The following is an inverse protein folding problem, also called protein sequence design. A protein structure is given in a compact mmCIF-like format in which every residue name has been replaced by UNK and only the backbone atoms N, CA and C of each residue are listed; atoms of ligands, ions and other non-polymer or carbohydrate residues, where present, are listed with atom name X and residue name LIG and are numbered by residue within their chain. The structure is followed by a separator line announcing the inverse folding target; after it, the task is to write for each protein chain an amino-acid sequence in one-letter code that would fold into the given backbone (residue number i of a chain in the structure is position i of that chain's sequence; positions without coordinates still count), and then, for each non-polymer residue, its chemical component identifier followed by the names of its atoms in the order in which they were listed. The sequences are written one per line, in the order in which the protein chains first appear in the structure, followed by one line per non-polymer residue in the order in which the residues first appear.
data_IF_639183195165
#
_entry.id   IF_639183195165
#
_cell.length_a   1.000
_cell.length_b   1.000
_cell.length_c   1.000
_cell.angle_alpha   90.00
_cell.angle_beta   90.00
_cell.angle_gamma   90.00
#
_symmetry.space_group_name_H-M   'P 1'
#
loop_
_entity.id
_entity.type
_entity.pdbx_description
1 polymer ?
#
# COMPACT_ATOMS: atom_id res chain seq x y z
N UNK A 1 32.62 -8.91 12.30
CA UNK A 1 31.62 -8.02 11.75
C UNK A 1 30.41 -9.74 10.99
N UNK A 2 29.48 -9.77 11.91
CA UNK A 2 28.43 -11.00 12.21
C UNK A 2 27.97 -10.83 10.61
N UNK A 3 27.61 -11.46 9.51
CA UNK A 3 26.84 -11.83 8.49
C UNK A 3 25.60 -12.15 8.77
N UNK A 4 24.60 -10.83 8.56
CA UNK A 4 23.32 -11.18 8.80
C UNK A 4 23.07 -12.29 7.63
N UNK A 5 22.93 -13.42 8.44
CA UNK A 5 22.17 -14.19 6.90
C UNK A 5 20.90 -13.88 6.26
N UNK A 6 20.96 -13.52 5.00
CA UNK A 6 19.92 -13.74 4.67
C UNK A 6 18.90 -14.66 4.71
N UNK A 7 17.37 -13.92 5.51
CA UNK A 7 16.36 -14.82 5.41
C UNK A 7 15.74 -15.79 4.84
N UNK A 8 15.60 -16.90 4.88
CA UNK A 8 15.30 -17.99 4.09
C UNK A 8 14.42 -17.70 3.51
N UNK A 9 14.33 -17.86 1.82
CA UNK A 9 13.37 -17.46 0.96
C UNK A 9 12.44 -18.37 0.96
N UNK A 10 10.91 -17.96 2.10
CA UNK A 10 9.99 -18.73 2.22
C UNK A 10 9.10 -18.76 1.03
N UNK A 11 8.32 -19.87 0.33
CA UNK A 11 7.80 -19.76 -0.54
C UNK A 11 6.29 -20.01 -0.04
N UNK A 12 5.32 -19.63 0.40
CA UNK A 12 4.53 -20.09 1.23
C UNK A 12 2.83 -20.57 0.53
N UNK A 13 3.06 -20.01 -1.16
CA UNK A 13 2.36 -20.16 -1.97
C UNK A 13 2.83 -21.33 -3.26
N UNK A 14 3.65 -22.16 -2.87
CA UNK A 14 4.44 -22.41 -3.70
C UNK A 14 3.32 -23.74 -4.15
N UNK A 15 2.68 -24.06 -5.51
CA UNK A 15 1.72 -25.13 -5.74
C UNK A 15 0.41 -24.45 -5.65
N UNK A 16 0.27 -23.43 -4.98
CA UNK A 16 -0.82 -22.28 -5.27
C UNK A 16 -1.22 -21.18 -6.69
N UNK A 17 -2.36 -21.55 -7.69
CA UNK A 17 -2.38 -20.88 -8.59
C UNK A 17 -3.47 -19.93 -8.62
N UNK A 18 -3.06 -18.98 -9.07
CA UNK A 18 -4.33 -17.46 -8.71
C UNK A 18 -4.48 -17.07 -10.60
N UNK A 19 -5.44 -17.07 -10.75
CA UNK A 19 -6.17 -16.20 -12.06
C UNK A 19 -6.53 -14.84 -11.72
N UNK A 20 -6.15 -13.83 -12.29
CA UNK A 20 -6.60 -12.60 -12.21
C UNK A 20 -6.87 -11.93 -13.52
N UNK A 21 -8.29 -11.32 -13.15
CA UNK A 21 -8.97 -10.35 -14.19
C UNK A 21 -8.56 -8.80 -13.53
N UNK A 22 -8.25 -8.53 -13.00
CA UNK A 22 -7.63 -7.60 -11.93
C UNK A 22 -6.80 -6.34 -13.27
N UNK A 23 -7.14 -5.42 -13.84
CA UNK A 23 -6.57 -4.34 -14.49
C UNK A 23 -5.79 -3.17 -13.56
N UNK A 24 -5.17 -2.53 -14.44
CA UNK A 24 -4.01 -1.52 -13.70
C UNK A 24 -3.09 -1.98 -12.80
N UNK A 25 -3.37 -1.02 -11.17
CA UNK A 25 -2.35 -1.21 -10.57
C UNK A 25 -2.69 -2.27 -9.45
N UNK A 26 -4.10 -1.96 -8.54
CA UNK A 26 -3.75 -2.73 -7.61
C UNK A 26 -3.31 -3.94 -7.53
N UNK A 27 -4.43 -4.59 -7.74
CA UNK A 27 -4.60 -6.23 -8.29
C UNK A 27 -3.09 -6.74 -9.20
N UNK A 28 -2.68 -5.88 -9.96
CA UNK A 28 -1.08 -6.75 -10.69
C UNK A 28 0.23 -6.80 -9.66
N UNK A 29 0.06 -4.93 -8.99
CA UNK A 29 1.00 -5.09 -7.31
C UNK A 29 0.67 -6.11 -6.61
N UNK A 30 -0.27 -6.68 -6.63
CA UNK A 30 -0.74 -8.06 -5.23
C UNK A 30 -0.31 -9.05 -6.04
N UNK A 31 -0.29 -9.40 -7.06
CA UNK A 31 0.31 -10.49 -8.12
C UNK A 31 1.54 -10.56 -8.24
N UNK A 32 2.35 -9.67 -8.09
CA UNK A 32 3.77 -9.30 -7.81
C UNK A 32 4.56 -9.95 -6.82
N UNK A 33 3.55 -9.44 -5.45
CA UNK A 33 3.82 -9.95 -4.45
C UNK A 33 3.40 -11.32 -3.98
N UNK A 34 2.64 -11.96 -4.87
CA UNK A 34 1.94 -13.14 -4.65
C UNK A 34 2.69 -14.54 -5.28
N UNK A 35 3.35 -13.76 -6.59
CA UNK A 35 4.91 -14.46 -6.69
C UNK A 35 5.90 -14.41 -6.24
N UNK A 36 5.87 -13.67 -5.82
CA UNK A 36 7.53 -13.34 -4.86
C UNK A 36 7.24 -14.18 -3.93
N UNK A 37 6.21 -14.74 -3.13
CA UNK A 37 5.48 -16.07 -2.41
C UNK A 37 5.54 -17.32 -2.98
N UNK A 38 5.60 -17.44 -4.16
CA UNK A 38 5.94 -18.60 -4.74
C UNK A 38 4.79 -19.18 -5.77
N UNK A 39 3.80 -18.39 -5.96
CA UNK A 39 2.25 -18.46 -6.61
C UNK A 39 2.56 -18.65 -8.02
N UNK A 40 2.08 -19.44 -8.52
CA UNK A 40 1.52 -19.39 -10.24
C UNK A 40 0.52 -18.89 -10.55
N UNK A 41 0.88 -17.18 -11.30
CA UNK A 41 -0.39 -16.13 -11.41
C UNK A 41 -0.40 -16.37 -13.16
N UNK A 42 -1.28 -16.17 -13.20
CA UNK A 42 -2.10 -15.96 -14.58
C UNK A 42 -2.97 -15.49 -15.03
N UNK A 43 -2.50 -14.03 -15.66
CA UNK A 43 -3.61 -12.98 -15.84
C UNK A 43 -4.54 -13.10 -17.03
N UNK A 44 -5.69 -13.10 -17.08
CA UNK A 44 -6.64 -12.78 -18.36
C UNK A 44 -6.48 -11.28 -18.64
N UNK A 45 -6.24 -10.77 -20.03
CA UNK A 45 -6.71 -9.37 -20.51
C UNK A 45 -7.70 -9.62 -21.28
N UNK A 46 -8.53 -8.09 -21.33
CA UNK A 46 -9.35 -8.06 -22.32
C UNK A 46 -8.15 -7.75 -23.94
N UNK A 47 -9.05 -7.93 -25.09
CA UNK A 47 -8.30 -7.65 -26.04
C UNK A 47 -7.91 -6.09 -26.27
N UNK A 48 -8.21 -5.24 -25.95
CA UNK A 48 -7.58 -3.82 -25.64
C UNK A 48 -6.36 -3.87 -25.07
N UNK A 49 -6.29 -4.73 -23.66
CA UNK A 49 -4.97 -5.12 -22.78
C UNK A 49 -5.38 -4.30 -21.91
N UNK A 50 -4.33 -4.59 -20.69
CA UNK A 50 -4.24 -3.59 -19.68
C UNK A 50 -3.93 -2.37 -19.58
N UNK A 51 -4.52 -1.20 -19.55
CA UNK A 51 -4.41 0.60 -19.29
C UNK A 51 -3.04 0.58 -18.72
N UNK A 52 -2.35 -0.08 -17.95
CA UNK A 52 -1.35 0.24 -17.47
C UNK A 52 -0.15 0.40 -18.85
N UNK A 53 0.07 -0.49 -19.44
CA UNK A 53 0.61 -0.54 -20.64
C UNK A 53 0.82 0.44 -21.89
N UNK A 54 -0.42 1.51 -21.40
CA UNK A 54 -0.41 2.73 -22.25
C UNK A 54 -0.05 3.77 -21.60
N UNK A 55 -0.38 3.78 -20.00
CA UNK A 55 -0.12 4.56 -19.08
C UNK A 55 1.64 4.95 -18.93
N UNK A 56 2.16 3.47 -18.50
CA UNK A 56 3.86 3.12 -18.47
C UNK A 56 3.89 1.76 -18.54
N UNK A 57 4.84 1.90 -19.46
CA UNK A 57 4.81 0.35 -20.06
C UNK A 57 6.27 -0.06 -19.54
N UNK A 58 6.70 0.70 -18.95
CA UNK A 58 8.25 -0.09 -17.84
C UNK A 58 7.37 -0.11 -16.53
N UNK A 59 6.36 0.26 -16.12
CA UNK A 59 5.74 -0.54 -14.78
C UNK A 59 4.73 -1.32 -15.42
N UNK A 60 4.49 -1.56 -16.68
CA UNK A 60 3.53 -2.88 -17.01
C UNK A 60 4.56 -3.79 -16.97
N UNK A 61 5.65 -3.69 -17.50
CA UNK A 61 6.32 -5.07 -17.74
C UNK A 61 6.87 -5.72 -15.90
N UNK A 62 7.21 -4.46 -15.25
CA UNK A 62 7.64 -4.71 -13.91
C UNK A 62 6.92 -5.70 -13.47
N UNK A 63 5.32 -5.12 -13.34
CA UNK A 63 3.94 -5.73 -12.62
C UNK A 63 4.24 -7.14 -12.69
N UNK A 64 3.91 -7.38 -14.31
CA UNK A 64 3.57 -8.58 -14.68
C UNK A 64 5.03 -9.94 -15.35
N UNK A 65 5.75 -9.52 -14.84
CA UNK A 65 7.33 -10.30 -14.29
C UNK A 65 7.22 -11.59 -14.43
N UNK A 66 6.82 -12.40 -14.85
CA UNK A 66 7.00 -14.04 -14.74
C UNK A 66 5.21 -14.34 -14.48
N UNK A 67 4.62 -13.17 -14.53
CA UNK A 67 3.03 -13.71 -14.75
C UNK A 67 2.25 -13.92 -16.34
N UNK A 68 1.98 -15.27 -16.09
CA UNK A 68 1.27 -15.32 -17.86
C UNK A 68 0.39 -14.90 -17.82
N UNK A 69 0.35 -13.95 -18.92
CA UNK A 69 -0.59 -13.53 -19.95
C UNK A 69 -1.32 -14.27 -20.74
N UNK A 70 -2.91 -13.97 -21.07
CA UNK A 70 -4.17 -14.42 -21.51
C UNK A 70 -4.58 -13.84 -21.94
N UNK A 71 -5.03 -13.12 -23.54
CA UNK A 71 -6.16 -12.54 -23.79
C UNK A 71 -7.22 -12.64 -24.29
N UNK A 72 -8.38 -12.32 -23.75
CA UNK A 72 -9.62 -12.77 -23.94
C UNK A 72 -10.43 -12.07 -24.30
N UNK A 73 -11.86 -11.73 -24.77
CA UNK A 73 -12.96 -11.45 -25.11
C UNK A 73 -14.02 -12.26 -23.89
N UNK A 74 -14.18 -11.83 -22.51
CA UNK A 74 -15.13 -12.18 -21.68
C UNK A 74 -16.90 -12.20 -22.33
N UNK A 75 -16.80 -11.31 -23.18
CA UNK A 75 -18.71 -10.96 -23.94
C UNK A 75 -18.59 -12.18 -24.71
N UNK A 76 -17.51 -13.06 -25.09
CA UNK A 76 -18.12 -14.06 -26.64
C UNK A 76 -17.86 -15.43 -25.54
N UNK A 77 -18.41 -16.30 -26.56
CA UNK A 77 -17.98 -17.56 -26.06
C UNK A 77 -16.68 -18.43 -26.04
N UNK A 78 -15.80 -18.20 -26.86
CA UNK A 78 -14.56 -18.29 -27.13
C UNK A 78 -13.83 -17.95 -25.48
N UNK A 79 -14.23 -16.35 -25.09
CA UNK A 79 -13.65 -15.94 -24.26
C UNK A 79 -13.98 -16.68 -22.96
N UNK A 80 -14.88 -17.02 -22.47
CA UNK A 80 -16.00 -17.94 -21.60
C UNK A 80 -15.34 -18.85 -21.53
N UNK A 81 -14.84 -19.94 -22.38
CA UNK A 81 -14.08 -21.12 -23.04
C UNK A 81 -12.95 -20.88 -22.35
N UNK A 82 -12.21 -19.65 -22.46
CA UNK A 82 -10.86 -19.50 -22.30
C UNK A 82 -10.68 -19.68 -21.05
N UNK A 83 -11.92 -18.49 -20.23
CA UNK A 83 -12.03 -18.25 -18.15
C UNK A 83 -12.12 -19.75 -17.83
N UNK A 84 -13.27 -20.56 -17.96
CA UNK A 84 -13.20 -21.43 -17.54
C UNK A 84 -12.79 -22.24 -17.33
N UNK A 85 -11.43 -22.69 -18.69
CA UNK A 85 -10.72 -23.57 -18.62
C UNK A 85 -9.55 -23.25 -17.15
N UNK A 86 -9.30 -21.95 -17.40
CA UNK A 86 -7.90 -21.49 -16.55
C UNK A 86 -8.89 -21.43 -15.02
N UNK A 87 -10.09 -21.28 -14.78
CA UNK A 87 -10.65 -21.34 -13.55
C UNK A 87 -10.61 -22.88 -13.12
N UNK A 88 -10.85 -23.64 -13.79
CA UNK A 88 -11.05 -25.55 -13.45
C UNK A 88 -9.59 -26.02 -12.69
N UNK A 89 -8.34 -24.67 -12.94
CA UNK A 89 -7.32 -25.46 -12.32
C UNK A 89 -6.87 -24.29 -11.28
N UNK A 90 -7.31 -23.34 -11.05
CA UNK A 90 -7.20 -22.20 -10.34
C UNK A 90 -7.85 -22.33 -8.39
N UNK A 91 -6.88 -21.89 -7.69
CA UNK A 91 -7.61 -22.00 -6.13
C UNK A 91 -7.92 -20.37 -5.88
N UNK A 92 -7.34 -19.32 -6.44
CA UNK A 92 -7.75 -18.67 -6.12
C UNK A 92 -8.27 -17.33 -7.61
N UNK A 93 -9.32 -16.69 -7.71
CA UNK A 93 -9.44 -15.92 -8.32
C UNK A 93 -9.77 -14.57 -7.73
N UNK A 94 -8.96 -13.43 -8.55
CA UNK A 94 -8.65 -12.12 -7.90
C UNK A 94 -9.00 -11.13 -9.14
N UNK A 95 -10.24 -10.50 -8.99
CA UNK A 95 -11.21 -9.18 -9.35
C UNK A 95 -10.91 -8.18 -9.41
N UNK A 96 -10.93 -7.14 -10.21
CA UNK A 96 -11.33 -5.44 -9.90
C UNK A 96 -12.15 -5.38 -10.57
N UNK A 97 -13.33 -6.22 -11.86
CA UNK A 97 -14.79 -5.33 -11.79
C UNK A 97 -15.51 -4.74 -10.91
N UNK A 98 -16.14 -4.28 -11.06
CA UNK A 98 -18.02 -3.12 -9.94
C UNK A 98 -18.56 -4.49 -9.96
N UNK A 99 -19.26 -4.90 -8.98
CA UNK A 99 -20.25 -5.86 -8.73
C UNK A 99 -21.05 -6.19 -10.09
N UNK A 100 -21.84 -4.62 -10.42
CA UNK A 100 -22.40 -5.34 -11.44
C UNK A 100 -21.91 -5.75 -13.10
N UNK A 101 -20.79 -5.64 -13.60
CA UNK A 101 -20.29 -6.00 -14.28
C UNK A 101 -19.89 -7.45 -14.24
N UNK A 102 -19.46 -8.02 -12.95
CA UNK A 102 -19.47 -9.26 -12.76
C UNK A 102 -20.82 -10.28 -12.85
N UNK A 103 -21.96 -9.30 -12.45
CA UNK A 103 -23.13 -9.93 -12.89
C UNK A 103 -23.31 -10.17 -14.17
N UNK A 104 -23.10 -9.09 -15.03
CA UNK A 104 -23.41 -9.37 -16.75
C UNK A 104 -22.42 -10.72 -17.38
N UNK A 105 -21.03 -10.62 -16.66
CA UNK A 105 -20.11 -11.51 -17.34
C UNK A 105 -20.34 -13.44 -16.62
N UNK A 106 -21.29 -13.31 -15.26
CA UNK A 106 -21.90 -14.74 -14.85
C UNK A 106 -20.50 -14.87 -14.16
N UNK A 107 -20.07 -13.93 -13.43
CA UNK A 107 -18.69 -14.01 -12.17
C UNK A 107 -19.37 -13.65 -11.08
N UNK A 108 -20.15 -14.01 -10.97
CA UNK A 108 -20.59 -13.73 -9.23
C UNK A 108 -20.35 -14.73 -8.03
N UNK A 109 -20.21 -14.46 -6.77
CA UNK A 109 -19.70 -15.83 -5.85
C UNK A 109 -20.63 -16.76 -6.14
N UNK A 110 -21.75 -16.56 -6.39
CA UNK A 110 -22.59 -17.64 -6.26
C UNK A 110 -22.43 -18.59 -7.16
N UNK A 111 -22.40 -17.92 -8.55
CA UNK A 111 -22.93 -18.73 -10.00
C UNK A 111 -20.81 -19.63 -9.70
N UNK A 112 -19.87 -18.71 -9.19
CA UNK A 112 -18.64 -19.69 -9.32
C UNK A 112 -18.70 -20.48 -8.41
N UNK A 113 -18.95 -20.40 -7.07
CA UNK A 113 -18.90 -20.81 -5.85
C UNK A 113 -20.04 -22.41 -6.15
N UNK A 114 -21.17 -22.22 -7.16
CA UNK A 114 -21.68 -23.27 -7.65
C UNK A 114 -20.97 -24.28 -8.35
N UNK A 115 -20.35 -23.44 -9.48
CA UNK A 115 -19.59 -24.42 -10.67
C UNK A 115 -18.18 -25.28 -10.32
N UNK A 116 -17.30 -24.06 -9.10
CA UNK A 116 -15.97 -24.65 -8.66
C UNK A 116 -16.12 -24.44 -7.00
N UNK A 117 -16.55 -25.33 -6.25
CA UNK A 117 -17.25 -25.20 -5.20
C UNK A 117 -15.46 -25.21 -4.26
N UNK A 118 -13.95 -24.97 -4.41
CA UNK A 118 -12.94 -25.27 -3.85
C UNK A 118 -12.19 -23.98 -4.42
N UNK A 119 -12.95 -23.36 -5.29
CA UNK A 119 -12.63 -21.86 -5.51
C UNK A 119 -12.51 -20.44 -5.07
N UNK A 120 -11.65 -20.10 -4.36
CA UNK A 120 -11.53 -18.42 -3.57
C UNK A 120 -12.00 -17.32 -4.40
N UNK A 121 -12.67 -16.27 -4.28
CA UNK A 121 -12.68 -15.38 -4.72
C UNK A 121 -12.40 -14.10 -3.90
N UNK A 122 -11.66 -13.63 -4.78
CA UNK A 122 -10.90 -12.01 -4.44
C UNK A 122 -11.57 -10.82 -4.78
N UNK A 123 -12.35 -10.08 -4.48
CA UNK A 123 -12.74 -9.20 -5.18
C UNK A 123 -12.56 -7.68 -4.74
N UNK A 124 -11.61 -6.81 -5.56
CA UNK A 124 -10.70 -5.60 -5.37
C UNK A 124 -11.87 -4.85 -5.77
N UNK A 125 -12.88 -3.94 -5.07
CA UNK A 125 -13.63 -2.90 -5.09
C UNK A 125 -13.60 -1.54 -4.34
N UNK A 126 -13.95 -0.12 -5.00
CA UNK A 126 -13.71 0.60 -4.73
C UNK A 126 -14.22 1.16 -3.74
N UNK A 127 -15.44 0.54 -2.93
CA UNK A 127 -15.98 1.17 -1.58
C UNK A 127 -17.13 -0.49 -1.51
N UNK A 128 -17.24 -0.90 -0.02
CA UNK A 128 -18.11 -1.89 0.65
C UNK A 128 -19.23 -1.87 0.12
N UNK A 129 -20.22 -3.18 0.05
CA UNK A 129 -21.34 -3.17 -0.07
C UNK A 129 -22.23 -2.23 -1.56
N UNK A 130 -23.15 -1.24 -1.10
CA UNK A 130 -24.10 -0.77 -2.45
C UNK A 130 -23.31 0.51 -3.24
N UNK A 131 -22.06 0.59 -2.17
CA UNK A 131 -21.39 1.61 -2.91
C UNK A 131 -20.60 1.19 -4.01
N UNK A 132 -20.32 -0.27 -3.97
CA UNK A 132 -19.32 -0.93 -4.93
C UNK A 132 -19.17 -0.65 -6.57
N UNK A 133 -20.45 -0.23 -7.04
CA UNK A 133 -20.78 0.36 -8.41
C UNK A 133 -20.28 1.96 -8.52
N UNK A 134 -20.19 2.55 -7.07
CA UNK A 134 -19.71 4.02 -7.42
C UNK A 134 -18.58 3.96 -8.40
N UNK A 135 -18.65 5.34 -8.85
CA UNK A 135 -16.67 5.29 -9.96
C UNK A 135 -16.16 6.26 -8.60
N UNK A 136 -14.50 5.43 -8.61
CA UNK A 136 -13.78 5.98 -7.89
C UNK A 136 -12.35 5.66 -8.10
N UNK A 137 -11.36 6.55 -8.04
CA UNK A 137 -10.16 6.32 -8.16
C UNK A 137 -9.54 6.56 -7.04
N UNK A 138 -7.85 5.91 -7.11
CA UNK A 138 -6.78 6.45 -5.75
C UNK A 138 -7.01 7.92 -5.06
N UNK A 139 -7.08 8.71 -5.55
CA UNK A 139 -7.25 10.29 -5.17
C UNK A 139 -8.61 10.39 -4.31
N UNK A 140 -9.19 9.89 -5.57
CA UNK A 140 -11.18 9.88 -4.50
C UNK A 140 -11.36 9.35 -3.01
N UNK A 141 -10.64 8.08 -3.20
CA UNK A 141 -10.91 7.70 -1.47
C UNK A 141 -10.09 8.09 -1.05
N UNK A 142 -8.62 8.53 -1.64
CA UNK A 142 -7.96 9.53 -0.52
C UNK A 142 -8.47 10.83 0.43
N UNK A 143 -9.04 11.55 -1.24
CA UNK A 143 -10.12 12.71 -0.15
C UNK A 143 -11.35 12.58 0.57
N UNK A 144 -11.52 11.67 0.68
CA UNK A 144 -12.54 10.81 1.21
C UNK A 144 -12.30 10.86 2.78
N UNK A 145 -11.00 9.75 2.98
CA UNK A 145 -10.78 9.61 4.34
C UNK A 145 -9.53 10.93 4.93
N UNK A 146 -9.40 12.20 4.27
CA UNK A 146 -8.39 13.03 4.81
C UNK A 146 -7.58 13.37 3.84
N UNK A 147 -6.76 12.33 3.76
CA UNK A 147 -5.71 12.20 3.07
C UNK A 147 -5.00 12.91 2.40
N UNK A 148 -6.07 13.67 1.99
CA UNK A 148 -5.51 14.90 0.71
C UNK A 148 -5.39 16.13 1.73
N UNK A 149 -3.79 16.53 2.10
CA UNK A 149 -3.71 18.34 2.42
C UNK A 149 -3.70 19.25 1.12
N UNK A 150 -4.44 20.46 1.58
CA UNK A 150 -4.72 21.93 0.32
C UNK A 150 -5.01 21.33 -0.92
N UNK A 151 -3.80 21.85 -1.71
CA UNK A 151 -3.90 21.77 -3.18
C UNK A 151 -2.71 20.93 -3.79
N UNK A 152 -2.27 19.99 -3.36
CA UNK A 152 -0.69 19.05 -3.50
C UNK A 152 -1.42 18.36 -3.42
N UNK A 153 -0.88 16.89 -4.79
CA UNK A 153 -1.25 15.49 -4.66
C UNK A 153 -0.33 14.65 -3.90
N UNK A 154 -0.94 13.55 -3.55
CA UNK A 154 -0.14 12.81 -2.56
C UNK A 154 1.22 12.19 -3.62
N UNK A 155 2.17 12.43 -2.60
CA UNK A 155 3.44 11.73 -3.67
C UNK A 155 3.28 10.12 -4.26
N UNK A 156 1.81 9.36 -3.82
CA UNK A 156 1.96 7.77 -4.19
C UNK A 156 0.79 7.64 -4.46
N UNK A 157 -0.15 6.34 -4.98
CA UNK A 157 -1.40 6.01 -4.75
C UNK A 157 -1.55 5.38 -3.70
N UNK A 158 -1.44 5.48 -2.60
CA UNK A 158 -1.58 4.79 -1.36
C UNK A 158 -2.77 4.37 -1.16
N UNK A 159 -4.32 4.43 -1.19
CA UNK A 159 -5.44 3.66 -1.95
C UNK A 159 -5.02 2.24 -2.62
N UNK A 160 -4.58 2.24 -3.89
CA UNK A 160 -3.92 1.02 -4.64
C UNK A 160 -3.15 0.28 -4.03
N UNK A 161 -1.99 0.96 -3.58
CA UNK A 161 -1.09 0.09 -2.83
C UNK A 161 -1.22 -0.09 -1.95
N UNK A 162 -2.26 0.40 -0.47
CA UNK A 162 -2.82 -0.60 0.56
C UNK A 162 -3.54 -1.91 0.59
N UNK A 163 -4.14 -1.09 -0.86
CA UNK A 163 -5.35 -2.45 -1.48
C UNK A 163 -4.21 -3.49 -1.81
N UNK A 164 -3.43 -3.31 -2.64
CA UNK A 164 -2.59 -4.23 -3.13
C UNK A 164 -2.28 -5.15 -1.91
N UNK A 165 -1.80 -4.53 -0.70
CA UNK A 165 -1.41 -5.39 0.56
C UNK A 165 -2.47 -5.87 0.88
N UNK A 166 -3.78 -5.59 1.21
CA UNK A 166 -4.63 -6.22 1.55
C UNK A 166 -4.98 -7.14 0.84
N UNK A 167 -5.20 -6.73 -0.26
CA UNK A 167 -5.78 -8.13 -1.31
C UNK A 167 -4.52 -9.28 -1.29
N UNK A 168 -3.07 -8.96 -1.34
CA UNK A 168 -2.39 -10.06 -0.55
C UNK A 168 -2.50 -10.83 0.22
N UNK A 169 -2.76 -9.95 1.20
CA UNK A 169 -3.41 -10.45 2.84
C UNK A 169 -4.54 -11.64 2.46
N UNK A 170 -5.70 -11.05 1.83
CA UNK A 170 -6.90 -11.58 1.84
C UNK A 170 -6.61 -12.95 0.57
N UNK A 171 -5.82 -13.06 -0.16
CA UNK A 171 -5.67 -14.18 -0.53
C UNK A 171 -4.99 -15.34 0.19
N UNK A 172 -3.58 -14.54 1.09
CA UNK A 172 -3.23 -15.61 1.99
C UNK A 172 -4.59 -16.10 2.91
N UNK A 173 -5.54 -14.93 3.36
CA UNK A 173 -6.18 -15.59 4.22
C UNK A 173 -7.62 -16.74 3.44
N UNK A 174 -7.65 -16.91 2.24
CA UNK A 174 -8.54 -17.57 1.16
C UNK A 174 -7.35 -19.14 0.88
N UNK A 175 -6.01 -19.15 0.59
CA UNK A 175 -5.63 -20.44 0.52
C UNK A 175 -5.84 -21.24 2.28
N UNK A 176 -5.19 -19.92 3.26
CA UNK A 176 -5.25 -20.79 4.52
C UNK A 176 -6.59 -21.40 4.87
N UNK A 177 -8.03 -20.58 4.41
CA UNK A 177 -8.85 -21.19 4.94
C UNK A 177 -9.74 -22.71 4.15
N UNK A 178 -8.87 -22.58 2.58
CA UNK A 178 -9.41 -23.82 2.00
C UNK A 178 -8.47 -25.14 2.36
N UNK A 179 -7.28 -24.62 2.64
CA UNK A 179 -6.75 -25.80 3.41
C UNK A 179 -7.14 -26.73 4.77
N UNK A 180 -8.12 -25.79 5.00
CA UNK A 180 -9.01 -26.29 6.38
C UNK A 180 -10.18 -27.33 6.18
N UNK A 181 -11.05 -26.50 5.18
CA UNK A 181 -12.40 -26.80 4.84
C UNK A 181 -12.65 -27.21 3.37
N UNK A 182 -11.62 -27.27 2.26
CA UNK A 182 -11.20 -27.57 0.90
C UNK A 182 -12.59 -26.92 0.34
N UNK A 183 -12.99 -26.21 0.59
CA UNK A 183 -14.23 -25.12 0.54
C UNK A 183 -13.80 -23.31 -0.08
N UNK A 184 -13.74 -22.74 -1.30
CA UNK A 184 -13.93 -21.54 -1.54
C UNK A 184 -13.84 -20.70 -0.77
N UNK A 185 -13.94 -19.58 -0.48
CA UNK A 185 -14.33 -18.26 0.08
C UNK A 185 -14.35 -17.16 -0.81
N UNK A 186 -15.71 -16.28 -0.21
CA UNK A 186 -15.44 -14.53 -0.57
C UNK A 186 -14.66 -13.65 -0.07
N UNK A 187 -13.63 -13.16 -0.17
CA UNK A 187 -13.25 -12.00 0.25
C UNK A 187 -13.40 -10.50 -0.76
N UNK A 188 -13.78 -9.58 -0.01
CA UNK A 188 -14.21 -8.46 -0.72
C UNK A 188 -12.45 -7.12 0.10
N UNK A 189 -12.21 -6.21 -0.71
CA UNK A 189 -11.28 -5.53 -0.66
C UNK A 189 -11.00 -4.21 -0.92
N UNK A 190 -11.77 -3.26 -0.45
CA UNK A 190 -12.50 -2.06 -0.64
C UNK A 190 -11.03 -1.08 -1.01
N UNK A 191 -11.10 -0.20 -1.69
CA UNK A 191 -9.88 0.40 -2.10
C UNK A 191 -9.80 1.54 -1.06
N UNK A 192 -11.35 2.11 -0.68
CA UNK A 192 -11.48 3.18 0.05
C UNK A 192 -10.99 3.11 1.68
N UNK A 193 -11.43 1.57 1.89
CA UNK A 193 -11.39 0.60 3.10
C UNK A 193 -9.75 0.92 3.15
N UNK A 194 -8.73 0.52 2.47
CA UNK A 194 -7.76 0.44 1.98
C UNK A 194 -7.40 1.98 2.35
N UNK A 195 -7.47 3.17 1.89
CA UNK A 195 -7.09 4.61 2.55
C UNK A 195 -7.78 4.74 4.04
N UNK A 196 -8.61 4.22 3.98
CA UNK A 196 -8.85 4.51 5.76
C UNK A 196 -8.62 4.16 6.81
N UNK A 197 -7.82 2.29 6.51
CA UNK A 197 -7.15 1.76 7.22
C UNK A 197 -5.33 2.71 7.67
N UNK A 198 -4.91 3.60 6.66
CA UNK A 198 -3.56 4.09 6.36
C UNK A 198 -4.02 5.29 7.34
N UNK A 199 -5.30 6.04 7.04
CA UNK A 199 -5.77 7.36 7.75
C UNK A 199 -5.77 6.89 8.78
N UNK A 200 -6.30 5.58 9.56
CA UNK A 200 -6.52 5.70 11.43
C UNK A 200 -5.64 6.81 12.00
N UNK A 201 -4.31 7.08 11.95
CA UNK A 201 -3.89 8.11 12.70
C UNK A 201 -4.29 9.20 12.43
N UNK A 202 -4.52 9.66 11.85
CA UNK A 202 -5.32 11.02 11.04
C UNK A 202 -6.60 11.12 12.23
N UNK A 203 -7.39 9.87 11.96
CA UNK A 203 -8.93 9.76 12.37
C UNK A 203 -8.64 9.57 13.96
N UNK A 204 -7.76 8.89 14.71
CA UNK A 204 -7.06 9.00 16.04
C UNK A 204 -6.88 10.55 16.64
N UNK A 205 -6.39 11.43 15.51
CA UNK A 205 -6.49 12.34 16.53
C UNK A 205 -4.88 12.45 16.43
N UNK A 206 -4.04 11.77 15.68
CA UNK A 206 -2.01 11.61 16.23
C UNK A 206 -1.70 12.66 15.32
N UNK A 207 -1.82 12.74 13.81
CA UNK A 207 -1.41 13.32 12.71
C UNK A 207 -2.42 14.54 12.25
N UNK A 208 -3.55 15.40 12.69
CA UNK A 208 -3.88 16.52 12.14
C UNK A 208 -2.84 17.96 12.46
N UNK A 209 -3.05 18.81 11.76
CA UNK A 209 -2.08 19.90 12.26
C UNK A 209 -2.30 20.38 13.23
N UNK A 210 -1.03 20.73 13.99
CA UNK A 210 -0.68 21.01 15.57
C UNK A 210 -1.41 20.04 16.56
N UNK A 211 -1.29 18.85 16.01
CA UNK A 211 -1.23 17.66 16.85
C UNK A 211 0.48 16.96 17.05
N UNK A 212 0.70 16.35 17.46
CA UNK A 212 1.93 15.67 18.26
C UNK A 212 2.86 15.36 17.02
N UNK A 213 2.00 14.50 16.01
CA UNK A 213 2.80 13.94 15.08
C UNK A 213 2.34 14.91 13.75
N UNK A 214 1.68 15.70 14.05
CA UNK A 214 0.94 17.17 12.89
C UNK A 214 2.01 18.43 12.64
N UNK A 215 3.45 18.06 13.52
CA UNK A 215 4.28 19.10 13.77
C UNK A 215 4.31 20.20 14.97
N UNK A 216 3.19 20.18 16.07
CA UNK A 216 3.02 20.67 17.16
C UNK A 216 5.18 19.94 17.89
N UNK A 217 5.11 18.88 17.92
CA UNK A 217 6.38 18.59 18.52
C UNK A 217 7.62 18.59 17.83
N UNK A 218 8.68 19.82 18.43
CA UNK A 218 9.76 20.35 17.82
C UNK A 218 10.98 18.73 17.10
N UNK A 219 10.61 18.09 18.14
CA UNK A 219 11.45 16.44 17.42
C UNK A 219 10.61 15.98 16.43
N UNK A 220 9.36 15.96 16.14
CA UNK A 220 8.86 15.59 14.73
C UNK A 220 8.35 16.42 13.94
N UNK A 221 9.35 17.16 13.24
CA UNK A 221 8.66 17.67 12.26
C UNK A 221 9.99 17.81 11.13
N UNK A 222 9.45 18.69 9.88
CA UNK A 222 10.83 19.58 8.33
C UNK A 222 11.58 20.52 9.13
N UNK A 223 12.62 20.57 8.71
CA UNK A 223 13.33 21.84 9.01
C UNK A 223 13.98 22.00 7.79
N UNK A 224 13.93 23.55 7.54
CA UNK A 224 15.04 24.30 6.14
C UNK A 224 16.41 24.29 6.90
N UNK A 225 17.25 23.36 5.83
CA UNK A 225 18.63 24.03 6.19
C UNK A 225 19.38 24.29 4.98
N UNK A 226 20.66 24.61 5.25
CA UNK A 226 21.38 25.20 4.37
C UNK A 226 21.46 24.83 2.66
N UNK A 227 21.41 23.63 2.59
CA UNK A 227 21.31 23.21 1.34
C UNK A 227 20.06 21.85 1.18
N UNK A 228 19.17 22.30 1.80
CA UNK A 228 17.58 21.30 1.75
C UNK A 228 16.67 21.69 2.75
N UNK A 229 16.67 20.29 2.95
CA UNK A 229 15.44 19.86 4.50
C UNK A 229 16.05 18.71 4.94
N UNK A 230 15.60 18.74 6.22
CA UNK A 230 15.72 18.06 7.03
C UNK A 230 14.71 17.29 7.72
N UNK A 231 14.24 15.73 7.94
CA UNK A 231 12.74 15.32 8.52
C UNK A 231 13.72 15.07 10.16
N UNK A 232 13.37 15.30 10.79
CA UNK A 232 13.58 14.91 12.37
C UNK A 232 12.62 14.12 13.00
N UNK A 233 12.98 13.08 13.69
CA UNK A 233 11.87 12.05 14.21
C UNK A 233 12.47 11.71 15.98
N UNK A 234 12.73 12.65 16.79
CA UNK A 234 13.28 12.35 17.87
C UNK A 234 12.04 13.04 19.21
N UNK A 235 11.21 11.32 18.76
CA UNK A 235 9.56 10.98 19.93
C UNK A 235 10.24 10.18 21.27
N UNK A 236 11.11 9.78 21.03
CA UNK A 236 11.67 8.84 22.25
C UNK A 236 12.67 9.68 23.32
N UNK A 237 12.16 9.73 24.60
CA UNK A 237 12.38 10.70 25.64
C UNK A 237 14.12 10.79 25.13
N UNK A 238 15.19 10.64 25.15
CA UNK A 238 16.42 9.69 25.32
C UNK A 238 16.81 10.92 23.61
N UNK A 239 16.39 10.57 22.84
CA UNK A 239 16.67 11.15 21.75
C UNK A 239 15.67 12.65 21.42
N UNK A 240 14.95 12.91 22.44
CA UNK A 240 14.21 14.01 22.47
C UNK A 240 15.07 14.85 23.10
N UNK A 241 16.12 14.15 24.36
CA UNK A 241 17.17 15.08 24.98
C UNK A 241 18.57 14.98 24.04
N UNK A 242 18.33 14.45 23.35
CA UNK A 242 20.10 14.40 22.34
C UNK A 242 20.20 16.18 21.48
N UNK A 243 18.40 15.83 21.05
CA UNK A 243 17.96 16.84 20.49
C UNK A 243 18.19 18.20 20.86
N UNK A 244 17.49 18.24 22.30
CA UNK A 244 17.46 19.42 22.95
C UNK A 244 18.80 20.07 23.21
N UNK A 245 19.82 19.30 23.66
CA UNK A 245 21.24 19.75 24.19
C UNK A 245 21.72 20.23 22.96
N UNK A 246 21.77 19.36 22.10
CA UNK A 246 22.19 19.67 20.34
C UNK A 246 22.03 21.03 19.67
N UNK A 247 20.41 21.54 20.12
CA UNK A 247 19.90 22.34 19.68
C UNK A 247 20.13 23.91 21.13
N UNK A 248 20.69 23.49 22.25
CA UNK A 248 21.25 24.04 23.18
C UNK A 248 20.04 25.04 23.91
N UNK A 249 18.66 23.53 24.27
CA UNK A 249 17.46 23.85 25.22
C UNK A 249 17.89 23.16 26.29
N UNK A 250 17.86 24.18 27.49
CA UNK A 250 18.31 23.71 28.91
C UNK A 250 16.82 23.09 29.79
N UNK A 251 15.85 22.59 29.26
CA UNK A 251 15.17 22.39 30.10
C UNK A 251 14.57 20.80 29.50
N UNK A 252 14.16 20.30 30.93
CA UNK A 252 13.21 18.69 30.71
C UNK A 252 12.05 18.75 30.83
N UNK A 253 11.31 19.72 30.85
CA UNK A 253 9.99 19.52 31.28
C UNK A 253 9.15 19.06 30.31
N UNK A 254 8.23 17.80 30.62
CA UNK A 254 7.29 16.73 29.58
C UNK A 254 7.01 17.68 28.42
N UNK A 255 6.77 18.56 28.41
CA UNK A 255 5.88 19.48 27.00
C UNK A 255 7.14 20.49 26.36
N UNK A 256 8.38 20.35 26.62
CA UNK A 256 9.66 20.82 25.99
C UNK A 256 9.32 20.73 24.56
N UNK A 257 8.74 20.02 24.01
CA UNK A 257 9.31 19.60 22.74
C UNK A 257 7.93 20.00 22.15
N UNK A 258 6.65 21.05 22.84
CA UNK A 258 5.69 21.45 22.22
C UNK A 258 6.25 23.02 22.49
N UNK A 259 6.83 23.65 22.98
CA UNK A 259 6.78 24.96 23.45
C UNK A 259 7.90 25.20 21.78
N UNK A 260 7.17 26.53 21.81
CA UNK A 260 7.63 27.31 20.57
C UNK A 260 9.26 27.81 20.79
N UNK A 261 9.34 28.02 21.96
CA UNK A 261 11.23 28.85 22.18
C UNK A 261 12.07 27.29 21.73
N UNK A 262 11.60 25.84 21.88
CA UNK A 262 12.18 24.41 21.02
C UNK A 262 11.97 24.68 19.77
N UNK A 263 11.42 25.00 19.49
CA UNK A 263 10.64 24.75 18.15
C UNK A 263 11.91 26.03 16.97
N UNK A 264 11.71 27.23 17.36
CA UNK A 264 13.04 28.19 17.17
C UNK A 264 14.51 27.84 17.51
N UNK A 265 14.59 27.47 18.80
CA UNK A 265 16.21 26.92 18.86
C UNK A 265 16.50 25.53 17.79
N UNK A 266 15.81 24.62 17.83
CA UNK A 266 15.43 23.76 17.15
C UNK A 266 15.73 24.30 15.23
N UNK A 267 15.15 24.74 15.20
CA UNK A 267 15.07 25.69 13.83
C UNK A 267 16.56 26.16 13.84
N UNK A 268 17.19 26.99 14.54
CA UNK A 268 18.19 28.20 14.65
C UNK A 268 19.16 26.94 14.55
N UNK A 269 19.68 25.90 15.05
CA UNK A 269 20.68 24.94 15.34
C UNK A 269 20.60 24.35 13.52
N UNK A 270 19.63 23.29 13.15
CA UNK A 270 19.36 23.24 11.64
C UNK A 270 20.02 24.06 10.80
N UNK A 271 19.13 25.63 10.50
CA UNK A 271 19.53 26.40 9.53
C UNK A 271 20.69 26.82 8.71
N UNK A 272 21.64 26.48 9.74
CA UNK A 272 23.15 26.77 8.89
C UNK A 272 23.90 25.88 8.68
N UNK A 273 23.49 24.38 8.84
CA UNK A 273 24.31 22.96 8.61
C UNK A 273 23.53 22.55 7.22
N UNK A 274 24.48 21.99 6.55
CA UNK A 274 24.27 21.43 5.41
C UNK A 274 24.03 19.82 5.93
N UNK A 275 22.91 19.41 4.47
CA UNK A 275 22.75 18.47 4.57
C UNK A 275 23.59 17.03 4.89
N UNK A 276 25.00 17.07 4.55
CA UNK A 276 26.41 16.35 5.21
C UNK A 276 26.60 16.51 6.59
N UNK A 277 26.21 17.56 7.21
CA UNK A 277 27.27 17.44 8.10
C UNK A 277 25.36 17.39 9.31
N UNK A 278 24.22 17.47 8.84
CA UNK A 278 22.84 16.94 10.08
C UNK A 278 23.08 15.60 9.68
N UNK A 279 23.75 14.55 8.29
CA UNK A 279 23.74 13.62 8.81
C UNK A 279 24.40 12.73 9.53
N UNK A 280 25.98 13.13 9.58
CA UNK A 280 27.19 13.32 10.28
C UNK A 280 26.50 13.23 12.21
N UNK A 281 26.01 14.63 12.09
CA UNK A 281 25.92 14.55 13.88
C UNK A 281 24.44 13.87 14.18
N UNK A 282 23.20 13.39 13.07
CA UNK A 282 22.77 12.60 13.47
C UNK A 282 22.78 11.17 14.11
N UNK A 283 24.01 10.72 13.57
CA UNK A 283 24.26 9.21 13.58
C UNK A 283 25.59 9.78 14.63
N UNK A 284 26.29 11.16 14.69
CA UNK A 284 26.71 10.85 16.36
C UNK A 284 26.44 10.65 17.65
N UNK A 285 25.09 11.93 17.90
CA UNK A 285 24.00 11.95 18.88
C UNK A 285 22.72 11.07 18.85
N UNK A 286 22.93 9.90 18.37
CA UNK A 286 21.70 9.42 18.35
C UNK A 286 20.72 9.78 18.32
N UNK A 287 20.48 10.87 17.05
CA UNK A 287 19.51 11.28 17.24
C UNK A 287 18.78 11.29 15.46
N UNK A 288 17.34 10.68 15.36
CA UNK A 288 16.89 10.18 14.25
C UNK A 288 16.34 11.07 13.14
N UNK A 289 16.97 11.48 12.39
CA UNK A 289 17.26 12.33 11.43
C UNK A 289 17.23 11.69 9.79
N UNK A 290 16.90 12.23 8.93
CA UNK A 290 17.14 12.36 7.40
C UNK A 290 17.38 13.84 6.57
N UNK A 291 18.15 13.90 6.15
CA UNK A 291 18.33 15.28 5.56
C UNK A 291 18.63 14.83 3.95
N UNK A 292 17.57 16.14 3.38
CA UNK A 292 17.06 15.81 1.53
C UNK A 292 17.66 16.92 1.14
N UNK A 293 17.95 16.85 0.07
CA UNK A 293 18.72 18.05 -0.69
C UNK A 293 17.59 18.45 -1.70
N UNK A 294 17.36 19.56 -1.87
CA UNK A 294 16.60 19.85 -2.99
C UNK A 294 17.01 19.87 -4.40
#
# INVERSE_FOLDING_TARGET
MTTLKTPPDIKPLRGIRILSLALNLPGPAALMRLRAMGARCTKLEPPAGDPMYVYKRSVYDTLQEGVKIVSADLRTPTGQTALHRELARTQVLVTSFRPSALVKLGLTWKALHKAYPALSQVAIVGSHGERGDEPGHDLTYMAEMGLVNGMELPPSLFADMGGSLMTSEAVLKAVLQQSRSDKGVYLEVSLAGAAGYLGLPNSWGLTPPGKSLGGAHAGYRLYPCKDGRVAVAALEPHFATALCQAAGVASTHRNVMMAQTTHDAVAKFVAPQTCRQLTTLGAALDIPLFAMKV
#
